data_IF_143835254998
#
_entry.id   IF_143835254998
#
_cell.length_a   1.000
_cell.length_b   1.000
_cell.length_c   1.000
_cell.angle_alpha   90.00
_cell.angle_beta   90.00
_cell.angle_gamma   90.00
#
_symmetry.space_group_name_H-M   'P 1'
#
loop_
_entity.id
_entity.type
_entity.pdbx_description
1 polymer ?
#
# COMPACT_ATOMS: atom_id res chain seq x y z
N UNK A 1 9.17 -23.77 -3.23
CA UNK A 1 8.91 -23.17 -4.55
C UNK A 1 8.09 -22.67 -4.43
N UNK A 2 7.94 -21.39 -3.78
CA UNK A 2 6.77 -20.28 -4.28
C UNK A 2 6.22 -20.58 -5.60
N UNK A 3 5.07 -20.73 -6.21
CA UNK A 3 4.46 -20.67 -7.36
C UNK A 3 4.25 -18.94 -7.42
N UNK A 4 4.93 -18.75 -9.01
CA UNK A 4 5.16 -17.53 -9.09
C UNK A 4 3.77 -17.01 -9.47
N UNK A 5 2.47 -17.31 -8.90
CA UNK A 5 1.40 -16.61 -9.34
C UNK A 5 1.37 -14.95 -9.40
N UNK A 6 1.60 -14.74 -10.50
CA UNK A 6 0.89 -12.91 -10.37
C UNK A 6 0.01 -12.59 -9.91
N UNK A 7 0.49 -12.14 -8.92
CA UNK A 7 -0.49 -11.26 -7.89
C UNK A 7 -1.17 -10.25 -8.84
N UNK A 8 -2.49 -10.10 -9.13
CA UNK A 8 -3.36 -9.53 -10.03
C UNK A 8 -3.26 -8.22 -9.09
N UNK A 9 -2.63 -7.29 -9.77
CA UNK A 9 -2.34 -6.24 -9.57
C UNK A 9 -3.52 -5.04 -9.37
N UNK A 10 -4.36 -4.61 -8.70
CA UNK A 10 -5.46 -3.71 -8.92
C UNK A 10 -4.90 -3.08 -10.16
N UNK A 11 -6.66 -2.81 -10.50
CA UNK A 11 -6.26 -2.19 -11.46
C UNK A 11 -6.62 -0.29 -11.90
N UNK A 12 -6.38 -0.19 -10.74
CA UNK A 12 -6.25 1.53 -10.40
C UNK A 12 -4.58 2.14 -10.14
N UNK A 13 -4.48 2.56 -11.63
CA UNK A 13 -2.81 3.51 -11.10
C UNK A 13 -2.63 4.19 -10.36
N UNK A 14 -3.30 4.30 -9.56
CA UNK A 14 -2.87 5.15 -7.84
C UNK A 14 -2.57 4.13 -7.11
N UNK A 15 -3.60 2.50 -7.22
CA UNK A 15 -2.45 1.44 -6.22
C UNK A 15 -1.58 0.97 -6.54
N UNK A 16 -1.15 1.00 -7.85
CA UNK A 16 -0.37 0.08 -7.75
C UNK A 16 1.17 1.47 -7.91
N UNK A 17 0.73 2.55 -8.33
CA UNK A 17 1.65 3.73 -7.72
C UNK A 17 1.68 3.56 -6.41
N UNK A 18 0.70 3.55 -5.45
CA UNK A 18 1.49 3.35 -3.85
C UNK A 18 1.79 2.05 -3.82
N UNK A 19 1.34 1.19 -3.97
CA UNK A 19 2.16 -0.12 -3.80
C UNK A 19 4.12 0.26 -4.55
N UNK A 20 3.84 0.05 -5.42
CA UNK A 20 5.44 0.10 -6.18
C UNK A 20 6.49 1.15 -5.21
N UNK A 21 5.69 2.66 -5.05
CA UNK A 21 6.23 3.39 -3.56
C UNK A 21 6.78 2.76 -2.30
N UNK A 22 5.47 1.82 -1.61
CA UNK A 22 5.97 1.28 -0.26
C UNK A 22 6.60 0.07 -0.74
N UNK A 23 6.63 -0.15 -1.58
CA UNK A 23 7.45 -1.78 -1.90
C UNK A 23 8.92 -0.79 -2.25
N UNK A 24 9.44 0.26 -2.88
CA UNK A 24 10.53 1.38 -2.50
C UNK A 24 10.96 1.64 -1.48
N UNK A 25 9.92 1.75 -0.60
CA UNK A 25 10.19 2.57 0.48
C UNK A 25 11.17 1.69 1.51
N UNK A 26 12.10 2.04 1.85
CA UNK A 26 12.74 1.41 3.00
C UNK A 26 12.32 1.57 4.94
N UNK A 27 11.28 2.67 4.64
CA UNK A 27 11.04 2.85 6.28
C UNK A 27 9.07 3.56 5.88
N UNK A 28 8.93 2.73 6.60
CA UNK A 28 7.72 3.42 7.30
C UNK A 28 6.92 4.52 6.74
N UNK A 29 5.69 5.32 5.47
CA UNK A 29 5.94 6.23 5.17
C UNK A 29 4.73 7.01 5.56
N UNK A 30 4.21 8.39 6.28
CA UNK A 30 3.50 8.53 6.87
C UNK A 30 2.11 9.07 5.70
N UNK A 31 1.20 8.84 5.97
CA UNK A 31 -0.47 9.37 5.35
C UNK A 31 -0.12 10.69 4.58
N UNK A 32 -0.01 11.77 5.33
CA UNK A 32 0.12 12.90 5.07
C UNK A 32 1.62 12.62 3.76
N UNK A 33 2.15 12.36 3.96
CA UNK A 33 3.50 12.49 2.73
C UNK A 33 3.16 11.46 1.71
N UNK A 34 2.25 10.58 1.66
CA UNK A 34 1.57 9.24 0.57
C UNK A 34 0.38 10.26 -0.29
N UNK A 35 -0.13 10.91 0.86
CA UNK A 35 -1.22 12.07 -0.01
C UNK A 35 -0.87 12.88 -0.48
N UNK A 36 0.72 13.76 -0.05
CA UNK A 36 1.23 14.70 -1.13
C UNK A 36 1.37 14.23 -2.42
N UNK A 37 2.40 13.32 -2.22
CA UNK A 37 2.72 12.52 -3.46
C UNK A 37 2.28 12.25 -4.33
N UNK A 38 0.77 11.68 -4.32
CA UNK A 38 -0.18 11.20 -5.11
C UNK A 38 -1.21 11.53 -5.21
N UNK A 39 -2.04 12.69 -4.49
CA UNK A 39 -3.13 13.30 -4.75
C UNK A 39 -2.50 14.76 -3.77
N UNK A 40 -2.81 15.66 -5.35
CA UNK A 40 -2.30 17.17 -4.81
C UNK A 40 -3.81 17.90 -5.12
N UNK A 41 -4.80 17.47 -5.17
CA UNK A 41 -6.32 17.90 -5.39
C UNK A 41 -6.90 17.93 -4.42
N UNK A 42 -7.79 19.33 -3.95
CA UNK A 42 -8.72 19.20 -2.62
C UNK A 42 -9.85 18.40 -2.56
N UNK A 43 -9.61 16.95 -3.17
CA UNK A 43 -10.60 16.07 -2.95
C UNK A 43 -10.25 14.86 -1.69
N UNK A 44 -10.61 15.04 -0.74
CA UNK A 44 -10.34 14.37 0.80
C UNK A 44 -9.34 13.08 0.46
N UNK A 45 -8.50 13.63 0.28
CA UNK A 45 -7.48 12.82 0.39
C UNK A 45 -6.72 11.50 1.24
N UNK A 46 -7.46 11.82 2.39
CA UNK A 46 -7.16 10.93 3.43
C UNK A 46 -8.27 9.69 3.27
N UNK A 47 -9.50 10.20 2.65
CA UNK A 47 -10.60 9.10 2.67
C UNK A 47 -10.12 8.26 1.17
N UNK A 48 -9.45 8.51 0.11
CA UNK A 48 -9.50 8.06 -0.75
C UNK A 48 -7.62 7.27 -0.54
N UNK A 49 -6.55 7.57 0.24
CA UNK A 49 -5.54 6.65 0.81
C UNK A 49 -6.20 5.64 1.44
N UNK A 50 -7.25 5.85 2.19
CA UNK A 50 -8.06 5.12 3.31
C UNK A 50 -8.21 3.87 2.29
N UNK A 51 -9.21 4.09 1.52
CA UNK A 51 -9.72 3.16 0.47
C UNK A 51 -8.56 2.39 -0.16
N UNK A 52 -7.69 2.88 -0.69
CA UNK A 52 -6.53 2.68 -1.20
C UNK A 52 -5.68 1.38 -0.21
N UNK A 53 -5.36 1.68 0.58
CA UNK A 53 -5.36 1.08 1.56
C UNK A 53 -6.11 -0.37 2.13
N UNK A 54 -7.08 -0.15 2.28
CA UNK A 54 -8.16 -1.76 2.23
C UNK A 54 -8.20 -2.26 0.93
N UNK A 55 -7.88 -1.59 -0.10
CA UNK A 55 -7.96 -2.67 -1.21
C UNK A 55 -6.57 -3.49 -1.61
N UNK A 56 -5.78 -2.27 -1.07
CA UNK A 56 -4.15 -3.26 -0.60
C UNK A 56 -4.11 -4.45 0.15
N UNK A 57 -4.94 -4.33 1.22
CA UNK A 57 -4.89 -4.95 2.29
C UNK A 57 -5.88 -6.32 1.95
N UNK A 58 -6.98 -6.34 0.87
CA UNK A 58 -7.95 -7.29 0.55
C UNK A 58 -6.66 -8.04 -0.02
N UNK A 59 -6.11 -7.46 -1.40
CA UNK A 59 -5.20 -8.10 -1.80
C UNK A 59 -4.23 -9.06 -1.71
N UNK A 60 -3.53 -8.47 -0.37
CA UNK A 60 -1.80 -8.87 -0.17
C UNK A 60 -1.78 -9.01 1.12
N UNK A 61 -2.49 -8.94 1.84
CA UNK A 61 -3.16 -9.52 3.19
C UNK A 61 -3.30 -10.85 3.28
N UNK A 62 -2.56 -12.18 3.99
CA UNK A 62 -3.21 -13.26 3.79
C UNK A 62 -3.51 -13.96 5.18
N UNK A 63 -4.08 -15.28 5.49
CA UNK A 63 -4.42 -15.37 6.69
C UNK A 63 -3.28 -15.16 7.82
N UNK A 64 -3.21 -14.70 8.82
CA UNK A 64 -1.91 -14.86 9.69
C UNK A 64 -0.37 -13.72 9.26
N UNK A 65 -0.78 -13.38 8.06
CA UNK A 65 0.54 -12.43 7.61
C UNK A 65 -0.29 -11.05 6.84
N UNK A 66 0.17 -10.06 7.80
CA UNK A 66 -0.56 -8.80 7.23
C UNK A 66 1.20 -8.28 6.35
N UNK A 67 0.54 -8.15 5.43
CA UNK A 67 1.95 -7.58 4.26
C UNK A 67 2.02 -5.83 4.69
N UNK A 68 0.65 -5.31 4.86
CA UNK A 68 0.16 -3.88 5.00
C UNK A 68 0.12 -3.50 6.41
N UNK A 69 1.40 -3.16 6.81
CA UNK A 69 1.61 -2.96 8.51
C UNK A 69 1.57 -1.37 8.36
N UNK A 70 0.53 -0.80 9.31
CA UNK A 70 0.21 0.86 9.34
C UNK A 70 0.19 1.35 11.16
N UNK A 71 1.48 1.70 11.43
CA UNK A 71 1.63 2.11 12.65
C UNK A 71 1.84 4.01 12.52
N UNK A 72 0.24 3.80 14.05
CA UNK A 72 0.36 5.09 13.92
C UNK A 72 -0.32 6.29 12.38
N UNK A 73 0.11 6.88 12.11
CA UNK A 73 0.06 7.54 10.60
C UNK A 73 0.86 6.98 9.73
N UNK A 74 1.32 6.10 10.15
CA UNK A 74 2.78 5.93 9.09
C UNK A 74 2.05 4.39 8.42
N UNK A 75 2.59 3.93 7.02
CA UNK A 75 2.51 3.17 6.17
C UNK A 75 3.48 2.28 5.80
N UNK A 76 3.66 0.99 5.89
CA UNK A 76 4.91 0.55 5.31
C UNK A 76 4.14 -1.01 4.84
N UNK A 77 5.38 -1.55 3.85
CA UNK A 77 5.10 -3.28 3.14
C UNK A 77 5.96 -3.62 3.71
N UNK A 78 5.78 -4.60 4.60
CA UNK A 78 6.64 -6.16 4.74
C UNK A 78 6.77 -6.51 3.56
N UNK A 79 7.86 -6.27 3.14
CA UNK A 79 8.70 -7.50 1.79
C UNK A 79 9.52 -8.46 2.61
N UNK A 80 9.21 -9.27 4.00
CA UNK A 80 10.15 -9.90 4.27
C UNK A 80 10.40 -11.26 3.51
N UNK A 81 11.33 -11.63 2.86
CA UNK A 81 11.32 -12.75 2.18
C UNK A 81 11.76 -13.65 3.18
N UNK A 82 11.02 -14.43 2.98
CA UNK A 82 11.55 -15.94 3.79
C UNK A 82 13.00 -16.23 3.87
#
# INVERSE_FOLDING_TARGET
>A
MRDDVPVALPSSRKLRALLAYLALAPRPVSRSRLCELLWDVPNDPRGELRWCLSKLRAALDEPGLRRIETEGDTVALRLDDM
#
